data_IF_203742453403
#
_entry.id   IF_203742453403
#
_cell.length_a   1.000
_cell.length_b   1.000
_cell.length_c   1.000
_cell.angle_alpha   90.00
_cell.angle_beta   90.00
_cell.angle_gamma   90.00
#
_symmetry.space_group_name_H-M   'P 1'
#
loop_
_entity.id
_entity.type
_entity.pdbx_description
1 polymer ?
#
# COMPACT_ATOMS: atom_id res chain seq x y z
N UNK A 1 21.56 -5.79 -5.06
CA UNK A 1 20.70 -5.36 -6.00
C UNK A 1 20.90 -3.66 -6.19
N UNK A 2 20.72 -3.23 -7.13
CA UNK A 2 20.83 -1.83 -6.94
C UNK A 2 19.38 -1.07 -6.34
N UNK A 3 19.46 -0.35 -5.41
CA UNK A 3 18.28 0.56 -4.97
C UNK A 3 17.42 0.85 -5.97
N UNK A 4 17.62 1.36 -7.11
CA UNK A 4 16.46 1.08 -8.09
C UNK A 4 16.16 0.39 -8.65
N UNK A 5 16.86 -1.03 -8.82
CA UNK A 5 15.54 -2.32 -8.68
C UNK A 5 14.98 -2.73 -7.97
N UNK A 6 15.02 -2.50 -6.73
CA UNK A 6 14.08 -2.56 -5.55
C UNK A 6 13.14 -1.58 -5.56
N UNK A 7 13.60 -0.54 -5.80
CA UNK A 7 12.30 0.62 -6.04
C UNK A 7 11.13 0.53 -7.33
N UNK A 8 11.97 -0.37 -8.46
CA UNK A 8 11.43 -0.60 -9.54
C UNK A 8 10.24 -1.46 -9.48
N UNK A 9 10.94 -2.70 -8.67
CA UNK A 9 10.31 -3.81 -8.07
C UNK A 9 8.86 -3.60 -7.67
N UNK A 10 9.18 -2.75 -6.17
CA UNK A 10 7.86 -2.24 -5.57
C UNK A 10 6.55 -1.72 -6.36
N UNK A 11 7.19 -0.42 -7.32
CA UNK A 11 6.20 -0.20 -8.41
C UNK A 11 5.68 -0.58 -8.88
N UNK A 12 6.11 -1.99 -10.03
CA UNK A 12 5.91 -3.32 -10.26
C UNK A 12 4.62 -3.72 -9.49
N UNK A 13 5.37 -4.27 -8.45
CA UNK A 13 4.18 -4.91 -7.75
C UNK A 13 2.91 -3.83 -7.27
N UNK A 14 3.35 -3.14 -7.09
CA UNK A 14 1.45 -1.64 -6.70
C UNK A 14 1.04 -1.88 -8.04
N UNK A 15 1.59 -1.78 -9.29
CA UNK A 15 0.98 -1.30 -10.20
C UNK A 15 0.27 -3.03 -10.32
N UNK A 16 0.74 -4.52 -10.25
CA UNK A 16 -0.20 -5.20 -10.29
C UNK A 16 -1.47 -5.81 -9.17
N UNK A 17 -0.83 -5.76 -8.36
CA UNK A 17 -1.79 -5.40 -6.73
C UNK A 17 -3.46 -4.32 -7.16
N UNK A 18 -3.09 -3.03 -8.24
CA UNK A 18 -3.53 -1.82 -8.75
C UNK A 18 -4.59 -2.58 -9.83
N UNK A 19 -3.85 -3.20 -10.70
CA UNK A 19 -4.41 -3.80 -11.59
C UNK A 19 -5.32 -4.88 -11.98
N UNK A 20 -5.19 -6.09 -10.80
CA UNK A 20 -6.12 -6.97 -10.27
C UNK A 20 -7.03 -6.12 -9.35
N UNK A 21 -6.99 -5.45 -8.39
CA UNK A 21 -8.23 -4.64 -8.56
C UNK A 21 -9.04 -3.79 -9.12
N UNK A 22 -8.51 -3.31 -9.96
CA UNK A 22 -9.40 -2.49 -11.46
C UNK A 22 -10.20 -4.23 -12.37
N UNK A 23 -9.66 -5.04 -12.47
CA UNK A 23 -10.02 -6.16 -13.35
C UNK A 23 -10.59 -6.65 -12.54
N UNK A 24 -10.97 -7.38 -10.73
CA UNK A 24 -11.68 -7.54 -10.13
C UNK A 24 -13.06 -6.36 -10.33
N UNK A 25 -12.82 -5.22 -9.68
CA UNK A 25 -14.13 -4.38 -9.67
C UNK A 25 -14.78 -4.36 -10.98
N UNK A 26 -14.26 -4.87 -12.21
CA UNK A 26 -15.01 -4.42 -13.63
C UNK A 26 -15.72 -6.04 -13.60
N UNK A 27 -15.11 -7.16 -13.39
CA UNK A 27 -15.84 -8.72 -13.32
C UNK A 27 -17.08 -8.38 -12.71
N UNK A 28 -16.99 -7.86 -11.55
CA UNK A 28 -18.21 -7.72 -10.60
C UNK A 28 -19.00 -6.81 -11.05
N UNK A 29 -19.07 -6.06 -11.87
CA UNK A 29 -20.39 -4.98 -12.48
C UNK A 29 -20.89 -5.59 -13.22
N UNK A 30 -20.44 -6.68 -13.75
CA UNK A 30 -21.16 -7.81 -14.77
C UNK A 30 -22.06 -8.14 -13.82
N UNK A 31 -22.06 -8.73 -12.79
CA UNK A 31 -22.82 -9.54 -11.92
C UNK A 31 -23.71 -8.76 -11.00
N UNK A 32 -23.76 -7.68 -11.03
CA UNK A 32 -24.81 -6.62 -10.63
C UNK A 32 -24.31 -4.94 -9.99
N UNK A 33 -25.01 -4.14 -10.13
CA UNK A 33 -24.30 -2.98 -9.25
C UNK A 33 -24.20 -2.75 -8.20
N UNK A 34 -22.74 -2.79 -7.11
CA UNK A 34 -22.53 -2.79 -5.87
C UNK A 34 -21.57 -1.25 -6.07
N UNK A 35 -21.96 0.10 -5.08
CA UNK A 35 -20.98 1.03 -4.42
C UNK A 35 -19.72 0.22 -4.26
N UNK A 36 -19.72 -0.25 -3.56
CA UNK A 36 -18.66 -0.91 -3.32
C UNK A 36 -17.30 -1.01 -4.30
N UNK A 37 -18.07 -1.31 -5.24
CA UNK A 37 -17.35 -2.19 -6.69
C UNK A 37 -16.56 -0.48 -7.21
N UNK A 38 -17.30 0.42 -6.70
CA UNK A 38 -16.81 1.67 -7.51
C UNK A 38 -15.38 2.09 -6.12
N UNK A 39 -15.61 1.54 -5.29
CA UNK A 39 -14.52 2.38 -4.37
C UNK A 39 -13.15 1.19 -4.75
N UNK A 40 -13.33 0.08 -4.74
CA UNK A 40 -12.74 -0.82 -5.05
C UNK A 40 -11.67 -0.74 -6.36
N UNK A 41 -12.54 -0.32 -7.41
CA UNK A 41 -11.92 0.37 -9.06
C UNK A 41 -11.38 1.58 -8.72
N UNK A 42 -11.61 2.70 -7.71
CA UNK A 42 -10.98 4.16 -7.39
C UNK A 42 -9.47 3.64 -7.00
N UNK A 43 -9.66 2.70 -6.10
CA UNK A 43 -8.60 2.45 -5.36
C UNK A 43 -7.44 1.20 -5.97
N UNK A 44 -8.29 0.87 -7.00
CA UNK A 44 -7.02 -0.23 -7.80
C UNK A 44 -6.29 1.38 -8.69
N UNK A 45 -7.25 2.07 -9.02
CA UNK A 45 -6.57 3.22 -10.01
C UNK A 45 -5.71 3.73 -9.34
N UNK A 46 -5.80 4.21 -8.03
CA UNK A 46 -4.86 4.95 -7.18
C UNK A 46 -3.84 4.38 -7.18
N UNK A 47 -3.32 2.81 -6.60
CA UNK A 47 -2.55 2.10 -6.56
C UNK A 47 -1.71 1.79 -8.09
N UNK A 48 -2.44 1.74 -8.91
CA UNK A 48 -1.96 2.07 -10.25
C UNK A 48 -0.75 2.89 -10.85
N UNK A 49 -1.77 3.81 -10.53
CA UNK A 49 -0.77 5.78 -10.55
C UNK A 49 0.18 5.51 -9.62
N UNK A 50 -0.05 5.30 -8.28
CA UNK A 50 0.78 4.88 -7.44
C UNK A 50 2.26 4.79 -7.93
N UNK A 51 1.65 3.15 -7.98
CA UNK A 51 3.37 2.02 -8.69
C UNK A 51 3.59 2.77 -10.25
N UNK A 52 3.25 3.05 -10.98
CA UNK A 52 3.37 3.56 -11.97
C UNK A 52 4.72 4.79 -12.15
N UNK A 53 4.30 5.77 -11.11
CA UNK A 53 5.46 6.94 -10.91
C UNK A 53 6.12 6.75 -10.48
N UNK A 54 6.24 5.47 -8.86
CA UNK A 54 7.57 4.65 -8.86
C UNK A 54 7.87 4.06 -9.68
N UNK A 55 7.64 3.07 -9.95
CA UNK A 55 8.59 2.36 -11.67
C UNK A 55 8.98 3.02 -12.51
N UNK A 56 9.03 4.04 -12.74
CA UNK A 56 9.21 5.78 -13.56
C UNK A 56 10.28 6.30 -13.13
N UNK A 57 10.14 6.32 -11.45
CA UNK A 57 11.24 6.95 -10.82
C UNK A 57 10.55 8.36 -10.98
N UNK A 58 9.67 8.87 -10.89
CA UNK A 58 9.57 10.01 -11.24
C UNK A 58 9.23 9.92 -9.86
N UNK A 59 10.34 11.24 -9.38
CA UNK A 59 9.82 12.06 -7.88
C UNK A 59 8.55 13.05 -7.73
N UNK A 60 7.50 12.70 -8.62
CA UNK A 60 6.14 14.12 -8.62
C UNK A 60 5.34 12.90 -9.21
N UNK A 61 4.96 12.12 -8.13
CA UNK A 61 3.18 12.00 -8.26
C UNK A 61 2.94 13.04 -7.59
N UNK A 62 2.22 13.91 -8.46
CA UNK A 62 1.51 15.50 -8.32
C UNK A 62 0.23 15.03 -7.81
N UNK A 63 0.03 14.32 -6.94
CA UNK A 63 -1.46 14.08 -6.14
C UNK A 63 -1.50 14.97 -4.84
N UNK A 64 -1.48 16.25 -5.42
CA UNK A 64 -1.03 16.65 -3.86
C UNK A 64 -0.04 17.05 -3.55
N UNK A 65 -0.07 18.11 -2.58
CA UNK A 65 1.27 18.05 -1.07
C UNK A 65 1.49 17.06 -0.31
N UNK A 66 0.90 16.07 -0.57
CA UNK A 66 1.09 14.65 -0.17
C UNK A 66 2.44 14.19 -0.13
N UNK A 67 2.69 14.29 -1.03
CA UNK A 67 3.95 13.59 -1.70
C UNK A 67 5.53 13.77 -1.82
N UNK A 68 5.63 15.37 -0.90
CA UNK A 68 6.72 16.31 -1.55
C UNK A 68 7.68 15.41 -1.17
N UNK A 69 8.07 14.68 -0.44
CA UNK A 69 9.51 13.62 -0.35
C UNK A 69 10.13 12.79 -1.10
N UNK A 70 9.26 12.73 -1.93
CA UNK A 70 9.48 12.03 -3.19
C UNK A 70 9.66 10.72 -2.96
N UNK A 71 9.42 9.69 -4.02
CA UNK A 71 9.73 7.89 -4.53
C UNK A 71 11.18 7.96 -4.86
N UNK A 72 11.72 7.76 -4.11
CA UNK A 72 13.20 8.14 -4.78
C UNK A 72 13.96 7.96 -3.17
N UNK A 73 13.83 7.65 -2.43
CA UNK A 73 14.31 7.37 -0.72
C UNK A 73 13.52 5.74 -0.38
N UNK A 74 14.05 5.32 0.06
CA UNK A 74 13.30 3.99 1.29
C UNK A 74 12.44 4.66 2.33
N UNK A 75 12.67 5.91 3.25
CA UNK A 75 11.85 6.69 3.78
C UNK A 75 10.93 6.98 3.01
N UNK A 76 11.13 7.60 2.02
CA UNK A 76 9.78 8.23 1.10
C UNK A 76 9.28 7.22 0.61
N UNK A 77 9.31 6.20 -0.29
CA UNK A 77 8.52 5.09 -0.40
C UNK A 77 7.64 4.14 0.89
N UNK A 78 8.52 4.13 1.77
CA UNK A 78 7.32 3.78 3.03
C UNK A 78 6.64 4.76 3.18
N UNK A 79 6.73 6.01 3.28
CA UNK A 79 5.80 6.92 4.12
C UNK A 79 4.55 7.24 3.23
N UNK A 80 5.01 7.65 1.68
CA UNK A 80 4.56 7.39 0.48
C UNK A 80 3.36 6.60 0.47
N UNK A 81 4.02 5.16 0.50
CA UNK A 81 3.07 3.65 0.64
C UNK A 81 1.90 4.07 1.72
N UNK A 82 2.32 4.05 2.74
CA UNK A 82 1.46 3.98 4.15
C UNK A 82 0.47 5.46 3.90
N UNK A 83 0.43 6.70 3.08
CA UNK A 83 -0.44 7.60 3.14
C UNK A 83 -1.60 6.83 1.73
N UNK A 84 -0.94 6.12 0.58
CA UNK A 84 -1.93 5.94 -0.48
C UNK A 84 -2.02 4.85 -0.12
N UNK A 85 -2.31 3.86 0.83
CA UNK A 85 -2.94 2.84 1.99
C UNK A 85 -4.10 2.97 2.32
N UNK A 86 -3.70 4.67 3.13
CA UNK A 86 -4.44 5.47 3.97
C UNK A 86 -5.86 5.40 3.20
N UNK A 87 -5.52 6.46 2.03
CA UNK A 87 -6.65 7.15 1.14
C UNK A 87 -7.36 6.15 -0.08
N UNK A 88 -6.87 4.89 0.29
CA UNK A 88 -7.10 3.33 -0.60
C UNK A 88 -8.42 2.89 0.77
N UNK A 89 -8.11 3.26 1.77
CA UNK A 89 -9.12 2.18 2.74
C UNK A 89 -10.09 3.53 3.04
N UNK A 90 -9.75 4.53 2.86
CA UNK A 90 -11.09 6.34 3.49
C UNK A 90 -12.00 5.79 1.80
N UNK A 91 -11.10 5.52 0.95
CA UNK A 91 -12.21 5.18 -0.55
C UNK A 91 -13.26 4.05 -0.58
N UNK A 92 -12.22 2.72 0.28
CA UNK A 92 -13.37 1.68 -0.08
C UNK A 92 -14.31 1.82 1.09
N UNK A 93 -13.79 2.58 2.20
CA UNK A 93 -14.87 2.90 3.38
C UNK A 93 -15.58 3.76 3.01
N UNK A 94 -15.66 4.66 2.51
CA UNK A 94 -16.72 5.61 2.23
C UNK A 94 -17.85 4.79 0.95
N UNK A 95 -17.53 4.61 -0.24
CA UNK A 95 -18.40 3.67 -1.34
C UNK A 95 -19.18 2.43 -0.25
N UNK A 96 -18.03 1.28 0.53
CA UNK A 96 -18.30 -0.07 1.30
C UNK A 96 -19.26 -0.16 2.70
N UNK A 97 -19.65 1.56 2.73
CA UNK A 97 -20.16 2.15 4.60
C UNK A 97 -19.50 1.65 5.17
N UNK A 98 -18.22 1.54 5.31
CA UNK A 98 -17.51 0.44 6.57
C UNK A 98 -16.49 1.78 7.22
N UNK A 99 -17.38 2.33 8.59
CA UNK A 99 -16.34 3.10 8.93
C UNK A 99 -15.13 2.93 9.62
N UNK A 100 -15.17 1.33 10.28
CA UNK A 100 -13.65 0.97 10.31
C UNK A 100 -12.34 0.85 9.42
N UNK A 101 -12.85 0.93 8.35
CA UNK A 101 -12.03 1.01 6.82
C UNK A 101 -11.38 2.55 6.78
N UNK A 102 -12.47 3.51 7.19
CA UNK A 102 -12.36 4.61 6.50
C UNK A 102 -11.48 5.38 8.48
N UNK A 103 -11.37 4.31 9.69
CA UNK A 103 -11.04 5.46 10.84
C UNK A 103 -9.19 4.91 10.45
N UNK A 104 -9.11 3.68 10.03
CA UNK A 104 -7.67 3.05 9.97
C UNK A 104 -7.09 3.51 8.61
N UNK A 105 -7.58 4.30 7.91
CA UNK A 105 -7.01 4.86 6.53
C UNK A 105 -6.79 6.16 7.19
N UNK A 106 -7.39 6.83 7.92
CA UNK A 106 -7.10 8.39 8.44
C UNK A 106 -6.26 8.06 9.75
N UNK A 107 -5.55 6.96 10.07
CA UNK A 107 -4.69 6.40 11.37
C UNK A 107 -3.46 6.63 10.61
N UNK A 108 -3.53 5.83 9.10
CA UNK A 108 -2.43 5.77 8.21
C UNK A 108 -1.92 6.97 7.46
N UNK A 109 -2.68 7.93 7.40
CA UNK A 109 -2.06 8.86 6.42
C UNK A 109 -1.37 9.63 7.83
N UNK A 110 -2.08 10.02 8.78
CA UNK A 110 -1.71 10.28 10.48
C UNK A 110 -0.47 10.07 10.25
N UNK A 111 -0.13 8.38 10.15
CA UNK A 111 1.14 8.44 10.71
C UNK A 111 2.18 8.50 9.62
N UNK A 112 2.05 8.82 8.18
CA UNK A 112 2.76 8.91 7.31
C UNK A 112 3.56 10.39 7.52
N UNK A 113 2.09 11.30 8.59
CA UNK A 113 2.03 12.67 8.65
C UNK A 113 3.42 12.65 9.72
N UNK A 114 3.49 11.86 10.64
CA UNK A 114 4.01 12.09 11.90
C UNK A 114 5.47 11.80 11.38
N UNK A 115 5.68 10.78 10.86
CA UNK A 115 6.76 10.10 10.26
C UNK A 115 7.93 11.17 9.57
N UNK A 116 7.09 12.41 9.27
CA UNK A 116 8.17 13.19 8.52
C UNK A 116 8.33 15.32 9.13
N UNK A 117 7.58 14.60 10.59
CA UNK A 117 7.62 16.12 11.56
C UNK A 117 8.73 15.62 12.32
N UNK A 118 9.56 16.57 12.49
CA UNK A 118 10.66 16.70 13.58
C UNK A 118 10.21 16.16 14.89
N UNK A 119 9.88 15.19 15.41
CA UNK A 119 9.02 14.61 16.69
C UNK A 119 10.57 14.32 17.85
N UNK A 120 9.73 14.01 19.09
CA UNK A 120 10.84 13.60 20.07
C UNK A 120 11.13 12.40 19.99
N UNK A 121 12.14 11.80 19.95
CA UNK A 121 13.35 10.52 19.63
C UNK A 121 11.69 9.21 20.40
N UNK A 122 11.78 9.38 21.51
CA UNK A 122 10.43 8.65 21.75
C UNK A 122 9.42 8.39 21.16
N UNK A 123 8.77 9.39 20.44
CA UNK A 123 7.74 9.27 20.05
C UNK A 123 8.15 8.30 18.16
N UNK A 124 9.28 8.89 17.43
CA UNK A 124 9.44 8.29 16.57
C UNK A 124 9.74 6.74 16.74
N UNK A 125 10.58 6.10 17.26
CA UNK A 125 10.49 5.18 17.88
C UNK A 125 9.17 4.36 18.03
N UNK A 126 8.26 4.97 19.06
CA UNK A 126 7.26 4.22 18.98
C UNK A 126 6.65 3.99 17.37
N UNK A 127 6.73 5.34 16.66
CA UNK A 127 5.46 4.93 15.18
C UNK A 127 6.38 3.99 14.22
N UNK A 128 8.08 3.72 14.87
CA UNK A 128 8.90 2.32 13.97
C UNK A 128 8.47 1.23 14.31
N UNK A 129 7.99 0.85 15.65
CA UNK A 129 7.51 0.00 16.37
C UNK A 129 6.45 -0.55 15.77
N UNK A 130 5.12 0.61 15.72
CA UNK A 130 3.86 0.58 15.53
C UNK A 130 3.88 0.18 13.62
N UNK A 131 4.15 0.30 13.23
CA UNK A 131 4.36 0.09 11.46
C UNK A 131 5.14 -0.98 11.16
N UNK A 132 6.29 -1.77 12.36
CA UNK A 132 6.56 -2.88 12.00
C UNK A 132 6.13 -3.45 11.79
N UNK A 133 4.79 -3.80 13.10
CA UNK A 133 4.01 -4.70 13.49
C UNK A 133 3.00 -4.42 12.63
N UNK A 134 2.48 -3.88 11.84
CA UNK A 134 1.26 -3.16 10.42
C UNK A 134 2.15 -4.08 9.59
N UNK A 135 3.65 -3.93 9.13
CA UNK A 135 3.75 -4.75 8.24
C UNK A 135 3.84 -6.00 8.12
N UNK A 136 4.10 -6.20 9.12
CA UNK A 136 4.74 -7.86 9.67
C UNK A 136 2.73 -8.78 9.53
N UNK A 137 2.32 -8.05 9.95
CA UNK A 137 0.43 -8.46 10.44
C UNK A 137 0.18 -8.51 8.15
N UNK A 138 0.41 -7.55 7.82
CA UNK A 138 0.78 -7.21 6.31
C UNK A 138 1.05 -8.57 5.41
N UNK A 139 2.13 -8.88 5.51
CA UNK A 139 3.01 -10.49 5.53
C UNK A 139 2.19 -11.59 5.65
N UNK A 140 1.56 -11.58 6.92
CA UNK A 140 1.11 -12.89 7.45
C UNK A 140 -0.25 -12.88 6.93
N UNK A 141 -1.12 -11.98 6.78
CA UNK A 141 -2.37 -11.85 6.02
C UNK A 141 -2.32 -11.91 4.35
N UNK A 142 -1.49 -11.28 4.32
CA UNK A 142 -0.47 -11.86 2.48
C UNK A 142 -0.57 -13.51 2.63
N UNK A 143 -0.14 -14.34 3.49
CA UNK A 143 0.23 -15.23 3.56
C UNK A 143 -1.20 -16.31 3.65
N UNK A 144 -1.89 -15.87 4.49
CA UNK A 144 -3.06 -16.47 4.96
C UNK A 144 -4.30 -16.28 3.10
N UNK A 145 -4.16 -15.22 2.53
CA UNK A 145 -5.03 -14.57 1.42
C UNK A 145 -4.31 -15.63 0.29
N UNK A 146 -3.04 -16.26 0.03
CA UNK A 146 -2.58 -17.00 -0.78
C UNK A 146 -3.02 -18.06 -0.69
N UNK A 147 -2.96 -18.68 0.57
CA UNK A 147 -3.53 -20.30 0.98
C UNK A 147 -5.07 -20.50 0.76
N UNK A 148 -5.79 -19.40 1.20
CA UNK A 148 -7.10 -19.14 1.56
C UNK A 148 -7.62 -18.97 -0.06
N UNK A 149 -7.19 -18.12 -0.88
CA UNK A 149 -7.46 -18.27 -2.76
C UNK A 149 -8.13 -19.36 -3.09
N UNK A 150 -7.31 -20.62 -2.80
CA UNK A 150 -8.16 -22.16 -3.41
C UNK A 150 -9.65 -21.93 -3.15
N UNK A 151 -10.32 -21.77 -4.02
CA UNK A 151 -11.85 -22.15 -3.94
C UNK A 151 -12.53 -21.62 -4.80
N UNK A 152 -13.68 -21.69 -5.64
CA UNK A 152 -14.32 -21.01 -6.50
C UNK A 152 -14.05 -20.99 -8.10
N UNK A 153 -14.32 -20.01 -8.94
CA UNK A 153 -13.57 -20.72 -10.18
C UNK A 153 -12.23 -19.74 -10.94
N UNK A 154 -12.18 -20.93 -11.79
CA UNK A 154 -10.29 -20.55 -11.80
C UNK A 154 -9.77 -19.03 -12.05
N UNK A 155 -11.10 -18.33 -12.82
CA UNK A 155 -10.12 -16.73 -13.01
C UNK A 155 -10.38 -16.11 -11.82
N UNK A 156 -11.18 -16.30 -10.77
CA UNK A 156 -11.32 -16.05 -9.51
C UNK A 156 -10.01 -16.27 -8.84
N UNK A 157 -9.83 -17.30 -8.85
CA UNK A 157 -7.99 -18.08 -8.06
C UNK A 157 -7.46 -17.13 -8.53
N UNK A 158 -7.02 -17.09 -9.53
CA UNK A 158 -5.44 -16.27 -10.37
C UNK A 158 -5.68 -14.79 -10.15
N UNK A 159 -7.08 -14.00 -10.02
CA UNK A 159 -6.95 -12.95 -9.37
C UNK A 159 -6.33 -12.74 -8.23
N UNK A 160 -7.18 -13.51 -7.44
CA UNK A 160 -6.55 -13.63 -5.70
C UNK A 160 -5.22 -13.97 -5.29
N UNK A 161 -4.63 -15.07 -5.67
CA UNK A 161 -3.79 -15.39 -5.97
C UNK A 161 -2.46 -14.17 -6.44
N UNK A 162 -2.46 -13.41 -7.74
CA UNK A 162 -2.26 -12.45 -8.26
C UNK A 162 -1.84 -11.36 -7.17
N UNK A 163 -3.06 -10.88 -6.74
CA UNK A 163 -3.42 -9.57 -5.80
C UNK A 163 -2.44 -9.89 -4.14
N UNK A 164 -2.95 -11.27 -3.72
CA UNK A 164 -2.35 -12.12 -2.30
C UNK A 164 -0.42 -11.61 -2.47
N UNK A 165 0.01 -12.48 -3.67
CA UNK A 165 1.20 -12.13 -3.93
C UNK A 165 1.69 -10.68 -4.14
N UNK A 166 1.12 -9.72 -4.69
CA UNK A 166 1.60 -8.70 -5.01
C UNK A 166 1.40 -7.93 -3.70
N UNK A 167 0.54 -7.91 -2.72
CA UNK A 167 0.70 -7.05 -1.70
C UNK A 167 1.60 -8.12 -0.71
N UNK A 168 1.78 -9.43 -0.68
CA UNK A 168 2.83 -9.89 -0.09
C UNK A 168 4.26 -9.09 -0.24
N UNK A 169 4.68 -9.48 -1.51
CA UNK A 169 5.89 -8.37 -1.73
C UNK A 169 5.82 -7.30 -1.45
N UNK A 170 5.25 -6.31 -1.14
CA UNK A 170 4.96 -5.18 -1.00
C UNK A 170 4.88 -4.56 0.26
N UNK A 171 4.87 -6.00 0.92
CA UNK A 171 4.51 -5.86 2.94
C UNK A 171 5.73 -6.34 3.30
N UNK A 172 6.72 -7.27 2.33
CA UNK A 172 8.07 -7.78 2.68
C UNK A 172 9.04 -6.37 2.46
N UNK A 173 8.64 -6.52 1.08
CA UNK A 173 10.09 -5.28 0.88
C UNK A 173 9.85 -3.82 1.65
N UNK A 174 8.45 -3.28 2.83
CA UNK A 174 8.30 -2.40 3.13
C UNK A 174 9.23 -2.68 5.06
N UNK A 175 8.73 -4.11 4.79
CA UNK A 175 9.44 -4.43 6.40
C UNK A 175 10.90 -4.28 6.47
N UNK A 176 11.26 -4.48 5.41
CA UNK A 176 12.90 -4.34 4.79
C UNK A 176 13.47 -3.11 5.02
N UNK A 177 12.65 -2.44 4.44
CA UNK A 177 13.03 -0.67 3.77
C UNK A 177 13.03 -0.41 5.65
N UNK A 178 12.08 -0.71 6.40
CA UNK A 178 11.91 -0.21 7.74
C UNK A 178 12.75 -0.98 8.37
N UNK A 179 13.74 -1.95 8.07
CA UNK A 179 15.00 -2.27 8.38
C UNK A 179 16.29 -1.57 8.48
N UNK A 180 15.67 -0.90 6.87
CA UNK A 180 17.38 -0.27 6.40
C UNK A 180 17.75 0.96 7.75
N UNK A 181 19.30 0.88 7.45
CA UNK A 181 19.83 2.07 7.93
C UNK A 181 19.11 3.62 7.50
N UNK A 182 18.75 3.90 6.80
CA UNK A 182 18.04 4.85 6.29
C UNK A 182 16.77 5.02 7.09
N UNK A 183 16.24 4.42 6.97
CA UNK A 183 14.88 4.74 7.52
C UNK A 183 15.10 4.92 9.52
N UNK A 184 15.88 3.56 9.66
CA UNK A 184 16.26 3.67 11.12
C UNK A 184 16.68 5.03 12.11
N UNK A 185 17.66 5.33 10.74
CA UNK A 185 18.40 6.66 11.22
C UNK A 185 17.62 7.89 11.45
N UNK A 186 16.22 8.02 10.30
CA UNK A 186 15.20 9.14 10.47
C UNK A 186 14.08 8.95 11.34
N UNK A 187 14.16 7.40 11.99
CA UNK A 187 13.03 7.50 13.26
C UNK A 187 13.57 7.17 14.57
N UNK A 188 15.29 7.63 14.45
CA UNK A 188 15.71 8.03 15.75
C UNK A 188 16.06 6.29 16.19
N UNK A 189 16.32 4.83 15.47
CA UNK A 189 16.46 3.80 16.09
C UNK A 189 17.93 2.94 15.68
#
# INVERSE_FOLDING_TARGET
>A
MSFFDETKNFGLMAMIAGLVMVLSAILWVVDGFDLGLIGVLIAGLLLLIFGLGVYQGESKLNIGSLFDEGVTSKFGLVVAFIIIVGVIDIVQGIFALNIMSIVVGVLLILFGFLMKMDLSPILEKIIWIILLIVFLLGIISGILSVVGAFGGEPLWIVLNVLNAVAYLVIYIMLFLYMLSPEVKSRMSM
#
